data_IF_237758372690
#
_entry.id   IF_237758372690
#
_cell.length_a   1.000
_cell.length_b   1.000
_cell.length_c   1.000
_cell.angle_alpha   90.00
_cell.angle_beta   90.00
_cell.angle_gamma   90.00
#
_symmetry.space_group_name_H-M   'P 1'
#
loop_
_entity.id
_entity.type
_entity.pdbx_description
1 polymer ?
#
# COMPACT_ATOMS: atom_id res chain seq x y z
N UNK A 1 25.78 15.19 -56.61
CA UNK A 1 26.44 15.68 -55.33
C UNK A 1 25.04 15.59 -54.04
N UNK A 2 23.42 15.70 -54.47
CA UNK A 2 23.02 15.85 -53.36
C UNK A 2 22.12 14.75 -53.20
N UNK A 3 22.32 13.71 -53.41
CA UNK A 3 21.61 12.08 -53.32
C UNK A 3 22.54 11.37 -51.85
N UNK A 4 23.48 11.39 -51.81
CA UNK A 4 24.10 11.65 -50.29
C UNK A 4 23.28 12.12 -48.85
N UNK A 5 23.33 13.34 -49.39
CA UNK A 5 23.14 13.87 -47.59
C UNK A 5 21.64 12.97 -47.45
N UNK A 6 20.51 13.24 -48.12
CA UNK A 6 19.26 12.80 -48.26
C UNK A 6 19.06 11.43 -47.28
N UNK A 7 20.38 11.01 -47.70
CA UNK A 7 20.50 9.18 -47.21
C UNK A 7 21.43 9.26 -46.12
N UNK A 8 22.28 9.84 -45.95
CA UNK A 8 22.63 10.33 -44.07
C UNK A 8 21.34 10.98 -42.99
N UNK A 9 21.13 11.88 -44.03
CA UNK A 9 19.78 12.56 -42.59
C UNK A 9 18.85 11.15 -42.48
N UNK A 10 18.40 10.65 -43.44
CA UNK A 10 17.39 9.30 -43.05
C UNK A 10 17.89 8.49 -42.38
N UNK A 11 19.15 7.72 -42.96
CA UNK A 11 20.41 7.44 -41.98
C UNK A 11 19.95 7.50 -40.67
N UNK A 12 20.72 8.09 -40.33
CA UNK A 12 20.63 9.01 -38.72
C UNK A 12 19.40 9.51 -38.31
N UNK A 13 18.04 9.06 -38.59
CA UNK A 13 16.75 9.29 -38.04
C UNK A 13 16.58 7.38 -37.27
N UNK A 14 16.63 6.62 -38.64
CA UNK A 14 16.76 5.20 -38.36
C UNK A 14 17.39 4.79 -37.41
N UNK A 15 18.58 5.03 -37.24
CA UNK A 15 19.75 4.67 -36.31
C UNK A 15 19.08 5.23 -34.45
N UNK A 16 18.54 6.40 -34.86
CA UNK A 16 17.80 7.16 -34.06
C UNK A 16 16.75 6.54 -33.10
N UNK A 17 15.20 5.75 -33.84
CA UNK A 17 14.69 5.35 -33.66
C UNK A 17 14.93 3.86 -33.65
N UNK A 18 16.04 3.02 -33.97
CA UNK A 18 16.67 1.72 -33.70
C UNK A 18 16.70 1.56 -32.05
N UNK A 19 17.88 2.92 -31.72
CA UNK A 19 18.23 2.98 -30.50
C UNK A 19 17.17 2.88 -28.96
N UNK A 20 15.87 4.21 -29.37
CA UNK A 20 15.20 3.86 -28.87
C UNK A 20 13.61 2.83 -28.94
N UNK A 21 13.99 1.99 -29.89
CA UNK A 21 12.98 1.13 -29.72
C UNK A 21 13.76 -0.20 -29.19
N UNK A 22 15.24 -0.46 -28.91
CA UNK A 22 16.10 -1.14 -28.28
C UNK A 22 15.84 -0.67 -26.75
N UNK A 23 15.90 0.59 -26.38
CA UNK A 23 16.00 0.74 -24.36
C UNK A 23 14.62 0.61 -24.18
N UNK A 24 13.23 0.80 -25.18
CA UNK A 24 11.97 0.18 -25.05
C UNK A 24 11.72 -0.79 -24.99
N UNK A 25 12.31 -1.90 -25.69
CA UNK A 25 12.32 -3.40 -25.25
C UNK A 25 13.05 -3.75 -23.88
N UNK A 26 13.82 -3.24 -23.88
CA UNK A 26 14.68 -3.22 -22.54
C UNK A 26 14.66 -2.92 -21.38
N UNK A 27 13.65 -1.83 -21.62
CA UNK A 27 12.91 -1.53 -20.07
C UNK A 27 11.49 -2.33 -20.04
N UNK A 28 10.73 -3.12 -21.16
CA UNK A 28 9.88 -3.59 -21.24
C UNK A 28 10.43 -4.71 -20.54
N UNK A 29 11.07 -5.64 -20.73
CA UNK A 29 11.69 -6.71 -20.00
C UNK A 29 12.02 -6.45 -18.62
N UNK A 30 12.97 -5.92 -18.02
CA UNK A 30 13.49 -5.46 -17.10
C UNK A 30 12.24 -5.20 -15.87
N UNK A 31 11.07 -4.65 -16.72
CA UNK A 31 9.55 -4.54 -15.68
C UNK A 31 8.95 -5.76 -15.48
N UNK A 32 9.03 -6.41 -16.84
CA UNK A 32 7.91 -7.65 -17.33
C UNK A 32 8.81 -8.44 -16.11
N UNK A 33 10.07 -8.77 -16.03
CA UNK A 33 10.96 -9.69 -14.93
C UNK A 33 10.58 -9.53 -13.59
N UNK A 34 10.67 -7.95 -12.94
CA UNK A 34 9.93 -7.18 -12.15
C UNK A 34 8.51 -7.57 -11.65
N UNK A 35 7.65 -7.48 -12.42
CA UNK A 35 6.41 -7.69 -12.27
C UNK A 35 6.06 -9.07 -11.66
N UNK A 36 7.11 -10.55 -12.45
CA UNK A 36 7.02 -11.56 -12.21
C UNK A 36 7.06 -12.02 -10.88
N UNK A 37 8.26 -11.34 -10.79
CA UNK A 37 9.08 -11.55 -9.21
C UNK A 37 8.05 -11.21 -7.91
N UNK A 38 7.18 -9.96 -8.22
CA UNK A 38 6.29 -9.11 -7.45
C UNK A 38 5.15 -10.39 -7.64
N UNK A 39 4.67 -10.65 -8.66
CA UNK A 39 3.78 -11.75 -8.42
C UNK A 39 3.56 -12.70 -7.64
N UNK A 40 5.05 -13.62 -7.97
CA UNK A 40 5.26 -14.41 -7.14
C UNK A 40 5.26 -14.19 -5.99
N UNK A 41 5.75 -13.06 -5.22
CA UNK A 41 5.96 -12.81 -3.81
C UNK A 41 4.41 -12.60 -3.53
N UNK A 42 3.82 -11.54 -4.29
CA UNK A 42 2.34 -11.63 -3.62
C UNK A 42 1.17 -12.86 -3.98
N UNK A 43 1.76 -13.93 -4.74
CA UNK A 43 1.09 -15.31 -4.37
C UNK A 43 1.88 -15.37 -2.89
N UNK A 44 2.44 -15.69 -2.50
CA UNK A 44 3.08 -15.95 -1.40
C UNK A 44 2.73 -15.13 -0.11
N UNK A 45 2.04 -14.16 -0.30
CA UNK A 45 1.50 -12.97 0.80
C UNK A 45 0.18 -13.22 0.82
N UNK A 46 -0.08 -13.90 -0.27
CA UNK A 46 -1.83 -13.98 -0.34
C UNK A 46 -2.88 -14.42 0.79
N UNK A 47 -2.34 -15.00 1.68
CA UNK A 47 -2.96 -15.51 3.27
C UNK A 47 -2.45 -14.43 4.44
N UNK A 48 -1.09 -14.11 4.25
CA UNK A 48 -0.48 -14.18 5.45
C UNK A 48 0.33 -12.76 5.36
N UNK A 49 0.48 -11.84 5.88
CA UNK A 49 1.37 -10.59 5.28
C UNK A 49 2.86 -11.29 5.39
N UNK A 50 3.47 -10.54 4.62
CA UNK A 50 5.25 -11.16 4.56
C UNK A 50 5.68 -9.53 4.82
N UNK A 51 6.81 -9.40 5.32
CA UNK A 51 7.71 -8.27 5.55
C UNK A 51 8.92 -8.94 4.90
N UNK A 52 9.13 -7.77 4.03
CA UNK A 52 10.41 -7.86 3.02
C UNK A 52 11.28 -6.91 3.26
N UNK A 53 12.40 -6.41 3.44
CA UNK A 53 13.47 -5.24 3.73
C UNK A 53 12.89 -4.31 4.16
N UNK A 54 11.99 -4.56 5.58
CA UNK A 54 11.21 -3.62 6.21
C UNK A 54 10.24 -2.92 5.76
N UNK A 55 10.09 -3.53 4.84
CA UNK A 55 8.10 -3.10 3.95
C UNK A 55 7.44 -4.45 4.15
N UNK A 56 5.94 -4.21 4.90
CA UNK A 56 5.47 -4.79 5.09
C UNK A 56 4.07 -5.18 3.44
N UNK A 57 4.24 -6.11 3.27
CA UNK A 57 2.98 -6.11 1.74
C UNK A 57 2.40 -7.11 2.65
N UNK A 58 0.81 -6.58 2.64
CA UNK A 58 -0.58 -6.90 3.30
C UNK A 58 -1.50 -8.29 2.41
N UNK A 59 -1.87 -8.80 2.76
CA UNK A 59 -2.77 -9.73 1.71
C UNK A 59 -3.57 -9.24 0.78
N UNK A 60 -3.98 -7.87 0.94
CA UNK A 60 -5.01 -7.31 0.52
C UNK A 60 -4.37 -6.57 -0.84
N UNK A 61 -3.51 -5.66 -0.60
CA UNK A 61 -2.51 -5.20 -1.22
C UNK A 61 -1.59 -6.21 -2.28
N UNK A 62 -1.36 -7.02 -1.98
CA UNK A 62 -1.34 -8.43 -2.68
C UNK A 62 -2.10 -8.90 -3.80
N UNK A 63 -3.57 -9.39 -3.17
CA UNK A 63 -4.35 -9.66 -4.42
C UNK A 63 -4.77 -7.84 -4.98
N UNK A 64 -4.84 -7.18 -4.83
CA UNK A 64 -4.77 -5.98 -5.33
C UNK A 64 -4.10 -5.78 -6.86
N UNK A 65 -2.53 -5.95 -6.39
CA UNK A 65 -1.62 -6.02 -7.37
C UNK A 65 -1.79 -7.24 -8.36
N UNK A 66 -2.50 -8.46 -8.24
CA UNK A 66 -2.54 -9.38 -9.33
C UNK A 66 -3.97 -8.99 -9.81
N UNK A 67 -4.94 -8.37 -8.91
CA UNK A 67 -6.05 -7.96 -9.91
C UNK A 67 -6.27 -6.68 -10.79
N UNK A 68 -5.38 -6.07 -10.49
CA UNK A 68 -4.73 -4.76 -11.59
C UNK A 68 -4.02 -5.25 -13.05
N UNK A 69 -3.62 -6.02 -13.04
CA UNK A 69 -2.75 -7.12 -13.77
C UNK A 69 -3.02 -7.97 -14.40
N UNK A 70 -4.33 -8.35 -14.16
CA UNK A 70 -5.15 -8.87 -14.84
C UNK A 70 -6.52 -8.54 -15.45
N UNK A 71 -6.90 -7.76 -14.91
CA UNK A 71 -7.89 -6.01 -15.59
C UNK A 71 -6.47 -5.67 -16.63
N UNK A 72 -5.22 -5.28 -16.65
CA UNK A 72 -4.56 -4.59 -17.82
C UNK A 72 -4.69 -5.82 -18.68
N UNK A 73 -4.41 -7.17 -18.53
CA UNK A 73 -4.54 -8.77 -19.88
C UNK A 73 -5.59 -8.19 -20.80
N UNK A 74 -6.42 -7.95 -19.89
CA UNK A 74 -7.60 -7.38 -20.94
C UNK A 74 -8.44 -6.40 -21.77
N UNK A 75 -7.90 -5.39 -20.87
CA UNK A 75 -8.03 -3.73 -21.06
C UNK A 75 -7.03 -3.57 -22.35
N UNK A 76 -5.75 -4.30 -22.64
CA UNK A 76 -4.94 -3.50 -23.66
C UNK A 76 -5.23 -4.23 -24.70
N UNK A 77 -5.49 -5.54 -24.67
CA UNK A 77 -6.09 -6.19 -26.21
C UNK A 77 -7.08 -5.31 -26.54
N UNK A 78 -7.95 -5.63 -25.42
CA UNK A 78 -9.42 -4.55 -25.92
C UNK A 78 -9.30 -3.64 -27.02
N UNK A 79 -8.35 -2.50 -26.22
CA UNK A 79 -7.73 -1.24 -26.73
C UNK A 79 -7.00 -1.60 -27.72
N UNK A 80 -6.38 -2.25 -28.53
CA UNK A 80 -5.63 -2.16 -29.38
C UNK A 80 -7.05 -2.86 -30.67
N UNK A 81 -7.77 -3.84 -30.39
CA UNK A 81 -8.81 -4.38 -31.02
C UNK A 81 -9.54 -2.81 -31.49
N UNK A 82 -10.06 -1.71 -30.41
CA UNK A 82 -10.69 -1.23 -30.80
C UNK A 82 -9.39 0.02 -31.63
N UNK A 83 -8.34 0.11 -31.89
CA UNK A 83 -7.84 1.19 -32.49
C UNK A 83 -7.52 0.38 -33.68
N UNK A 84 -7.40 -0.98 -33.82
CA UNK A 84 -7.14 -1.81 -35.16
C UNK A 84 -8.73 -1.36 -36.23
N UNK A 85 -10.02 -1.52 -35.27
CA UNK A 85 -11.23 -1.12 -36.19
C UNK A 85 -11.16 0.00 -36.77
N UNK A 86 -10.94 1.53 -35.68
CA UNK A 86 -11.05 2.96 -35.99
C UNK A 86 -9.92 2.75 -37.05
N UNK A 87 -8.99 2.63 -37.18
CA UNK A 87 -8.03 2.81 -37.98
C UNK A 87 -7.63 1.97 -39.32
N UNK A 88 -8.71 1.20 -39.51
CA UNK A 88 -8.67 -0.06 -40.07
C UNK A 88 -7.32 -0.79 -40.57
N UNK A 89 -6.13 -0.68 -39.63
CA UNK A 89 -5.09 -1.04 -39.74
C UNK A 89 -5.09 -3.01 -39.79
N UNK A 90 -4.39 -3.23 -40.50
CA UNK A 90 -4.15 -4.67 -40.35
C UNK A 90 -3.31 -4.91 -39.24
N UNK A 91 -3.25 -5.67 -37.77
CA UNK A 91 -3.19 -5.70 -37.02
C UNK A 91 -2.83 -7.12 -36.74
N UNK A 92 -1.43 -7.81 -36.77
CA UNK A 92 -0.89 -9.23 -36.68
C UNK A 92 -1.44 -9.85 -35.28
N UNK A 93 -2.62 -10.23 -34.76
CA UNK A 93 -2.88 -10.48 -33.63
C UNK A 93 -2.22 -11.69 -33.14
N UNK A 94 -1.57 -12.90 -34.02
CA UNK A 94 -1.27 -14.03 -34.04
C UNK A 94 0.17 -13.58 -32.96
N UNK A 95 0.73 -12.59 -33.57
CA UNK A 95 2.18 -12.16 -33.34
C UNK A 95 2.05 -11.54 -31.79
N UNK A 96 1.19 -10.18 -32.00
CA UNK A 96 1.18 -8.88 -30.94
C UNK A 96 0.77 -9.92 -29.67
N UNK A 97 -0.42 -10.37 -29.80
CA UNK A 97 -1.76 -10.68 -28.64
C UNK A 97 -0.67 -11.07 -27.46
N UNK A 98 0.35 -11.68 -27.34
CA UNK A 98 1.26 -12.24 -26.06
C UNK A 98 1.91 -11.62 -25.93
N UNK A 99 2.29 -10.66 -26.64
CA UNK A 99 2.88 -9.02 -26.07
C UNK A 99 2.10 -8.37 -25.28
N UNK A 100 0.91 -8.39 -25.96
CA UNK A 100 -0.04 -6.92 -25.60
C UNK A 100 -0.58 -7.55 -24.55
N UNK A 101 -0.78 -9.01 -24.33
CA UNK A 101 -0.88 -9.56 -22.63
C UNK A 101 -0.21 -9.12 -21.93
N UNK A 102 1.32 -9.44 -21.76
CA UNK A 102 1.84 -9.25 -20.63
C UNK A 102 2.47 -7.80 -20.21
N UNK A 103 2.11 -6.98 -21.44
CA UNK A 103 2.12 -5.55 -21.40
C UNK A 103 1.23 -4.91 -20.91
N UNK A 104 -0.08 -5.41 -21.11
CA UNK A 104 -1.16 -5.23 -20.39
C UNK A 104 -0.71 -5.70 -19.01
N UNK A 105 -0.86 -6.49 -18.59
CA UNK A 105 -0.84 -6.94 -17.24
C UNK A 105 0.68 -6.73 -16.13
N UNK A 106 1.54 -5.49 -17.07
CA UNK A 106 3.18 -5.21 -16.57
C UNK A 106 2.58 -3.96 -15.78
N UNK A 107 1.95 -3.10 -17.08
CA UNK A 107 1.29 -1.94 -17.16
C UNK A 107 0.01 -1.65 -16.56
N UNK A 108 -0.93 -3.01 -15.85
CA UNK A 108 -1.67 -2.46 -14.70
C UNK A 108 -1.50 -3.33 -13.47
N UNK A 109 -0.49 -4.20 -13.12
CA UNK A 109 0.15 -4.53 -12.13
C UNK A 109 1.23 -2.97 -11.36
N UNK A 110 2.01 -2.34 -12.40
CA UNK A 110 3.35 -1.68 -12.24
C UNK A 110 2.44 0.09 -12.22
N UNK A 111 1.94 -0.13 -13.20
CA UNK A 111 1.49 1.62 -13.77
C UNK A 111 0.90 2.30 -12.09
N UNK A 112 -0.06 1.46 -12.29
CA UNK A 112 -1.32 1.85 -11.32
C UNK A 112 -0.74 2.10 -9.79
N UNK A 113 0.63 1.21 -9.61
CA UNK A 113 1.67 1.46 -7.87
C UNK A 113 2.39 2.27 -8.42
N UNK A 114 2.81 2.88 -9.38
CA UNK A 114 3.75 4.29 -9.33
C UNK A 114 2.74 5.49 -9.57
N UNK A 115 1.29 5.27 -9.91
CA UNK A 115 0.66 6.48 -9.28
C UNK A 115 0.24 6.77 -8.55
N UNK A 116 0.02 5.56 -7.40
CA UNK A 116 -0.18 5.51 -5.95
C UNK A 116 1.14 6.04 -5.26
N UNK A 117 2.40 5.73 -5.27
CA UNK A 117 3.68 5.80 -5.09
C UNK A 117 3.74 7.53 -4.73
N UNK A 118 2.94 8.00 -5.58
CA UNK A 118 2.74 9.67 -4.83
C UNK A 118 2.24 9.80 -3.88
N UNK A 119 1.18 9.31 -4.24
CA UNK A 119 0.03 10.05 -2.49
C UNK A 119 0.48 9.06 -1.31
N UNK A 120 1.30 7.94 -1.53
CA UNK A 120 1.78 7.75 -0.08
C UNK A 120 3.09 7.93 0.62
N UNK A 121 3.29 9.27 0.22
CA UNK A 121 4.39 9.77 1.08
C UNK A 121 3.90 9.69 2.33
N UNK A 122 4.09 9.12 3.35
CA UNK A 122 3.92 9.68 4.74
C UNK A 122 4.31 11.07 4.84
N UNK A 123 2.97 11.28 5.35
CA UNK A 123 3.08 13.12 5.89
C UNK A 123 4.28 12.99 7.40
N UNK A 124 5.38 12.53 7.32
CA UNK A 124 6.28 13.12 7.84
C UNK A 124 6.28 14.01 8.50
N UNK A 125 6.00 15.03 9.51
CA UNK A 125 6.25 16.57 10.26
C UNK A 125 4.79 17.22 9.81
N UNK A 126 3.54 17.17 10.45
CA UNK A 126 3.85 17.99 11.17
C UNK A 126 2.92 16.86 12.33
N UNK A 127 4.05 17.17 13.30
CA UNK A 127 3.51 17.02 14.57
C UNK A 127 2.43 18.07 15.13
N UNK A 128 0.97 17.65 14.61
CA UNK A 128 0.80 18.03 15.84
C UNK A 128 1.31 17.80 17.32
N UNK A 129 1.59 18.86 18.40
CA UNK A 129 2.05 17.93 19.28
C UNK A 129 0.98 17.44 19.56
N UNK A 130 1.08 16.26 20.16
CA UNK A 130 0.04 15.53 20.70
C UNK A 130 -1.03 15.71 21.76
N UNK A 131 -1.84 15.66 21.18
CA UNK A 131 -2.87 16.43 22.23
C UNK A 131 -3.21 15.45 23.07
N UNK A 132 -1.91 16.00 24.52
CA UNK A 132 -1.92 14.90 25.47
C UNK A 132 -3.48 14.15 25.92
N UNK A 133 -3.09 12.74 25.60
CA UNK A 133 -4.19 12.33 26.14
C UNK A 133 -4.60 12.90 27.45
N UNK A 134 -5.47 13.03 28.55
CA UNK A 134 -5.50 13.66 29.22
C UNK A 134 -5.19 12.70 30.68
N UNK A 135 -4.18 13.19 30.76
CA UNK A 135 -2.72 12.44 31.66
C UNK A 135 -3.91 12.04 33.08
N UNK A 136 -4.13 10.65 33.01
CA UNK A 136 -5.03 10.64 34.03
C UNK A 136 -4.24 11.04 35.18
N UNK A 137 -4.69 11.48 36.52
CA UNK A 137 -3.98 11.73 37.76
C UNK A 137 -3.35 10.69 37.84
N UNK A 138 -1.89 10.69 38.18
CA UNK A 138 -0.64 9.44 38.78
C UNK A 138 -1.33 8.99 39.74
N UNK A 139 -1.92 8.02 39.71
CA UNK A 139 -2.33 7.47 40.93
C UNK A 139 -1.05 8.19 42.40
N UNK A 140 -1.61 8.55 43.35
CA UNK A 140 -1.48 9.21 44.74
C UNK A 140 -0.45 7.93 45.05
N UNK A 141 0.51 7.67 45.35
CA UNK A 141 0.80 6.79 46.09
C UNK A 141 0.17 6.21 46.92
N UNK A 142 -0.27 4.75 47.06
CA UNK A 142 -1.18 4.32 48.47
C UNK A 142 -0.52 5.01 49.74
N UNK A 143 -1.24 5.59 50.83
CA UNK A 143 -0.60 5.61 51.83
C UNK A 143 -0.49 4.37 52.21
N UNK A 144 1.14 4.20 52.40
CA UNK A 144 1.66 2.78 53.19
C UNK A 144 0.21 2.94 54.70
N UNK A 145 0.13 1.41 55.19
CA UNK A 145 -0.48 1.34 56.00
C UNK A 145 -0.23 1.89 56.82
N UNK A 146 -0.91 3.06 57.51
CA UNK A 146 -0.67 3.42 59.14
C UNK A 146 -0.98 2.01 59.73
N UNK A 147 0.21 1.84 60.75
CA UNK A 147 -0.16 0.36 61.70
C UNK A 147 -1.35 1.19 62.64
N UNK A 148 -2.37 -0.18 63.04
CA UNK A 148 -3.28 0.30 63.59
C UNK A 148 -3.24 0.99 65.15
N UNK A 149 -4.05 2.52 65.10
CA UNK A 149 -3.96 3.21 66.37
C UNK A 149 -4.07 2.18 67.13
N UNK A 150 -3.38 1.97 68.50
CA UNK A 150 -3.69 0.38 69.17
C UNK A 150 -4.99 0.97 70.38
N UNK A 151 -5.67 2.18 70.26
CA UNK A 151 -6.47 2.19 70.97
C UNK A 151 -8.06 2.75 70.29
N UNK A 152 -8.00 2.22 69.08
CA UNK A 152 -8.98 2.11 68.40
C UNK A 152 -9.87 0.94 68.71
N UNK A 153 -10.92 0.66 68.96
CA UNK A 153 -11.85 -0.70 69.26
C UNK A 153 -12.38 -1.49 67.75
N UNK A 154 -11.74 -2.24 67.18
CA UNK A 154 -11.98 -2.80 65.72
C UNK A 154 -13.09 -3.64 66.11
N UNK A 155 -13.89 -2.74 65.79
CA UNK A 155 -15.86 -3.98 65.56
C UNK A 155 -15.73 -4.80 63.97
N UNK A 156 -14.73 -5.96 64.68
CA UNK A 156 -14.69 -6.78 63.82
C UNK A 156 -15.92 -7.66 63.49
N UNK A 157 -16.68 -7.79 63.84
CA UNK A 157 -17.74 -8.70 63.75
C UNK A 157 -19.21 -7.84 63.76
N UNK A 158 -18.96 -6.49 63.05
CA UNK A 158 -19.90 -5.90 62.06
C UNK A 158 -20.30 -6.10 60.46
N UNK A 159 -21.70 -7.03 60.31
CA UNK A 159 -22.01 -7.59 58.61
C UNK A 159 -21.70 -6.29 57.98
N UNK A 160 -20.99 -6.11 57.07
CA UNK A 160 -20.53 -5.57 55.95
C UNK A 160 -22.30 -4.94 55.50
N UNK A 161 -22.40 -3.70 56.01
CA UNK A 161 -24.11 -3.33 54.85
C UNK A 161 -23.22 -2.06 54.12
N UNK A 162 -23.55 -2.55 52.91
CA UNK A 162 -23.89 -1.47 51.83
C UNK A 162 -24.46 0.00 52.15
N UNK A 163 -23.74 0.69 51.82
CA UNK A 163 -24.40 2.74 52.71
C UNK A 163 -25.89 2.29 51.44
N UNK A 164 -26.86 2.87 52.14
CA UNK A 164 -28.46 2.73 51.76
C UNK A 164 -28.09 4.48 51.27
N UNK A 165 -29.22 4.30 50.58
CA UNK A 165 -28.94 6.05 49.91
C UNK A 165 -29.83 7.20 51.16
N UNK A 166 -30.09 6.40 52.20
CA UNK A 166 -30.81 7.22 53.18
C UNK A 166 -30.00 7.80 54.33
N UNK A 167 -28.51 7.35 53.77
CA UNK A 167 -26.94 7.84 54.30
C UNK A 167 -26.80 9.06 54.29
N UNK A 168 -27.15 9.52 53.74
CA UNK A 168 -26.54 10.64 53.14
C UNK A 168 -27.02 11.64 54.29
N UNK A 169 -28.61 12.03 54.64
CA UNK A 169 -28.87 12.96 55.18
C UNK A 169 -28.32 13.35 57.23
N UNK A 170 -27.73 12.15 57.31
CA UNK A 170 -27.40 12.10 58.72
C UNK A 170 -25.73 12.73 58.84
N UNK A 171 -25.53 12.86 58.09
CA UNK A 171 -23.92 13.39 57.97
C UNK A 171 -23.87 15.11 58.07
N UNK A 172 -25.33 15.88 57.85
CA UNK A 172 -24.81 17.28 58.06
C UNK A 172 -25.80 17.69 58.92
N UNK A 173 -25.94 17.35 60.51
CA UNK A 173 -26.37 17.85 61.76
C UNK A 173 -25.44 17.81 62.39
#
# INVERSE_FOLDING_TARGET
MSSQNNNAETAGLGIGFAFIAIAALLVFALASFLAMILTLIALCAWFRPITIAGATIEPEEARWFVYRGLIGIVTLPAFAAFSSLLFQSPFDWSRWLVYLMIGGYVGGSLGIALLRGEEQQPTEITAMPASIPPQLPKPTPKPKPQMPDPDRPECRDCPFTFANWDDREEAWK
#
